data_IF_595190510026
#
_entry.id   IF_595190510026
#
_cell.length_a   1.000
_cell.length_b   1.000
_cell.length_c   1.000
_cell.angle_alpha   90.00
_cell.angle_beta   90.00
_cell.angle_gamma   90.00
#
_symmetry.space_group_name_H-M   'P 1'
#
loop_
_entity.id
_entity.type
_entity.pdbx_description
1 polymer ?
#
# COMPACT_ATOMS: atom_id res chain seq x y z
N UNK A 1 -12.39 17.24 -30.04
CA UNK A 1 -11.54 17.48 -29.31
C UNK A 1 -10.99 18.04 -28.32
N UNK A 2 -10.28 17.54 -27.41
CA UNK A 2 -9.47 18.29 -26.24
C UNK A 2 -8.48 17.96 -25.67
N UNK A 3 -7.58 18.92 -25.03
CA UNK A 3 -6.25 18.36 -24.59
C UNK A 3 -6.84 18.77 -22.90
N UNK A 4 -6.40 17.84 -22.10
CA UNK A 4 -6.51 17.22 -21.14
C UNK A 4 -4.67 17.36 -19.91
N UNK A 5 -4.83 18.86 -19.18
CA UNK A 5 -3.84 18.84 -18.57
C UNK A 5 -4.27 17.98 -17.84
N UNK A 6 -3.31 17.38 -17.12
CA UNK A 6 -2.67 16.49 -15.78
C UNK A 6 -2.23 17.45 -14.83
N UNK A 7 -2.78 17.11 -13.58
CA UNK A 7 -1.90 18.31 -12.10
C UNK A 7 -0.89 17.50 -11.83
N UNK A 8 0.17 17.93 -11.66
CA UNK A 8 1.60 17.28 -10.92
C UNK A 8 1.00 16.64 -9.75
N UNK A 9 0.58 17.02 -9.16
CA UNK A 9 -0.15 16.05 -8.03
C UNK A 9 -0.55 15.17 -8.77
N UNK A 10 -1.21 14.72 -9.40
CA UNK A 10 -1.77 13.43 -9.81
C UNK A 10 -0.89 12.35 -10.49
N UNK A 11 0.13 13.29 -11.11
CA UNK A 11 1.81 12.21 -11.70
C UNK A 11 2.54 12.47 -10.37
N UNK A 12 2.52 12.61 -9.05
CA UNK A 12 3.75 12.63 -8.30
C UNK A 12 3.33 11.35 -7.70
N UNK A 13 4.18 10.27 -6.95
CA UNK A 13 4.80 9.63 -5.63
C UNK A 13 5.30 10.12 -4.92
N UNK A 14 4.71 10.25 -3.57
CA UNK A 14 5.45 10.25 -1.97
C UNK A 14 7.23 9.76 -2.44
N UNK A 15 7.18 8.94 -3.31
CA UNK A 15 8.64 8.16 -3.55
C UNK A 15 9.56 8.51 -4.68
N UNK A 16 8.87 9.22 -5.44
CA UNK A 16 9.47 9.16 -6.77
C UNK A 16 9.32 10.61 -7.67
N UNK A 17 9.94 11.04 -8.48
CA UNK A 17 10.25 11.92 -9.47
C UNK A 17 8.75 12.09 -10.49
N UNK A 18 8.41 12.92 -10.73
CA UNK A 18 7.36 12.91 -11.68
C UNK A 18 7.25 11.88 -12.75
N UNK A 19 5.52 10.98 -12.56
CA UNK A 19 5.60 10.02 -13.58
C UNK A 19 5.37 10.62 -14.64
N UNK A 20 6.05 10.35 -15.96
CA UNK A 20 5.88 10.72 -17.35
C UNK A 20 4.60 10.22 -17.65
N UNK A 21 3.81 10.96 -18.41
CA UNK A 21 2.32 10.76 -18.99
C UNK A 21 1.99 9.78 -19.48
N UNK A 22 3.11 9.81 -20.78
CA UNK A 22 3.53 8.24 -22.03
C UNK A 22 3.17 7.20 -20.95
N UNK A 23 4.13 6.96 -19.40
CA UNK A 23 4.47 5.60 -19.08
C UNK A 23 3.28 5.60 -18.20
N UNK A 24 2.12 5.79 -17.84
CA UNK A 24 1.18 5.71 -17.24
C UNK A 24 -0.07 5.52 -18.42
N UNK A 25 0.22 5.90 -19.44
CA UNK A 25 -0.60 5.75 -20.65
C UNK A 25 -0.36 3.85 -21.24
N UNK A 26 0.66 3.72 -21.17
CA UNK A 26 1.23 2.24 -21.12
C UNK A 26 0.82 1.46 -20.40
N UNK A 27 1.28 1.82 -18.99
CA UNK A 27 0.66 1.16 -18.21
C UNK A 27 -0.84 1.00 -17.88
N UNK A 28 -1.99 1.67 -18.14
CA UNK A 28 -3.29 2.13 -18.50
C UNK A 28 -3.27 0.60 -19.45
N UNK A 29 -3.08 1.24 -20.82
CA UNK A 29 -3.07 -0.39 -21.39
C UNK A 29 -2.47 -1.82 -21.59
N UNK A 30 -1.50 -1.55 -20.46
CA UNK A 30 -0.91 -3.46 -20.29
C UNK A 30 -1.98 -3.90 -19.20
N UNK A 31 -2.85 -3.21 -18.69
CA UNK A 31 -3.87 -3.19 -17.82
C UNK A 31 -5.18 -2.70 -17.67
N UNK A 32 -5.86 -3.03 -19.08
CA UNK A 32 -6.65 -2.04 -19.41
C UNK A 32 -7.96 -3.21 -18.32
N UNK A 33 -7.78 -4.19 -18.32
CA UNK A 33 -8.96 -5.27 -17.17
C UNK A 33 -9.73 -4.57 -15.85
N UNK A 34 -8.20 -3.77 -15.33
CA UNK A 34 -8.17 -2.79 -14.32
C UNK A 34 -9.05 -1.86 -14.04
N UNK A 35 -9.44 -1.38 -15.14
CA UNK A 35 -9.92 0.46 -15.42
C UNK A 35 -10.83 -0.07 -16.10
N UNK A 36 -11.73 -1.44 -16.13
CA UNK A 36 -12.76 -1.59 -16.95
C UNK A 36 -12.56 -1.44 -18.54
N UNK A 37 -11.58 -1.18 -19.20
CA UNK A 37 -11.86 -0.82 -20.04
C UNK A 37 -11.79 -1.94 -21.46
N UNK A 38 -13.05 -1.42 -22.01
CA UNK A 38 -13.32 -2.30 -23.07
C UNK A 38 -12.71 -2.47 -24.21
N UNK A 39 -12.25 -1.80 -25.12
CA UNK A 39 -11.74 -1.58 -26.43
C UNK A 39 -10.30 -1.32 -26.25
N UNK A 40 -8.79 -2.49 -26.64
CA UNK A 40 -7.66 -1.32 -26.51
C UNK A 40 -7.31 -1.90 -27.80
N UNK A 41 -7.08 -0.67 -28.60
CA UNK A 41 -6.65 -0.72 -30.03
C UNK A 41 -5.34 -0.46 -29.58
N UNK A 42 -4.68 -1.11 -29.33
CA UNK A 42 -3.02 -1.12 -29.39
C UNK A 42 -2.67 -1.31 -31.19
N UNK A 43 -2.72 -0.21 -31.48
CA UNK A 43 -1.70 -0.21 -32.94
C UNK A 43 -0.35 -0.25 -32.91
N UNK A 44 0.25 -0.75 -32.13
CA UNK A 44 1.75 -1.14 -31.98
C UNK A 44 2.57 0.34 -31.51
N UNK A 45 1.73 1.39 -31.53
CA UNK A 45 2.71 2.76 -30.55
C UNK A 45 1.96 2.62 -29.15
N UNK A 46 3.24 2.84 -28.19
CA UNK A 46 2.44 2.71 -27.12
C UNK A 46 1.90 4.05 -26.22
N UNK A 47 1.20 4.91 -27.46
CA UNK A 47 0.91 6.02 -26.97
C UNK A 47 -0.62 6.55 -26.87
N UNK A 48 -1.25 5.19 -27.01
CA UNK A 48 -2.56 5.37 -27.16
C UNK A 48 -3.29 4.32 -27.01
N UNK A 49 -5.00 4.89 -25.98
CA UNK A 49 -5.32 4.03 -25.70
C UNK A 49 -6.79 4.24 -26.32
N UNK A 50 -8.14 3.49 -26.49
CA UNK A 50 -9.15 2.98 -26.96
C UNK A 50 -10.15 3.12 -25.67
N UNK A 51 -11.58 3.60 -25.79
CA UNK A 51 -12.70 3.18 -24.58
C UNK A 51 -14.15 3.20 -25.13
N UNK A 52 -14.71 2.31 -24.68
CA UNK A 52 -15.35 2.49 -24.95
C UNK A 52 -17.06 2.50 -24.09
N UNK A 53 -17.71 3.34 -24.68
CA UNK A 53 -19.02 3.59 -23.61
C UNK A 53 -20.68 3.20 -24.34
N UNK A 54 -21.12 1.91 -23.97
CA UNK A 54 -22.03 1.72 -24.41
C UNK A 54 -23.72 2.18 -23.93
N UNK A 55 -23.35 3.14 -22.75
CA UNK A 55 -24.57 3.90 -22.03
C UNK A 55 -23.77 5.54 -22.55
N UNK A 56 -23.01 5.63 -23.13
CA UNK A 56 -22.88 7.05 -23.50
C UNK A 56 -22.44 7.98 -22.41
N UNK A 57 -22.07 7.66 -21.43
CA UNK A 57 -21.88 8.15 -20.17
C UNK A 57 -20.24 7.62 -19.77
N UNK A 58 -19.45 7.89 -19.69
CA UNK A 58 -18.07 7.08 -18.81
C UNK A 58 -18.05 6.94 -17.41
N UNK A 59 -19.39 6.83 -16.81
CA UNK A 59 -19.35 7.12 -15.31
C UNK A 59 -20.38 5.87 -15.51
N UNK A 60 -20.29 4.60 -14.36
CA UNK A 60 -21.52 4.49 -13.93
C UNK A 60 -22.10 4.67 -13.24
N UNK A 61 -23.38 5.35 -13.66
CA UNK A 61 -24.48 5.69 -12.95
C UNK A 61 -25.03 4.44 -12.56
N UNK A 62 -25.57 4.35 -11.25
CA UNK A 62 -26.66 3.29 -11.26
C UNK A 62 -27.70 2.98 -11.77
N UNK A 63 -28.46 1.76 -12.32
CA UNK A 63 -29.86 2.27 -13.44
C UNK A 63 -30.91 2.65 -12.43
N UNK A 64 -31.45 3.75 -12.81
CA UNK A 64 -32.66 4.48 -12.35
C UNK A 64 -33.66 3.32 -12.57
N UNK A 65 -34.31 2.80 -11.23
CA UNK A 65 -35.67 1.60 -11.38
C UNK A 65 -36.10 1.74 -12.73
N UNK A 66 -35.32 1.00 -13.71
CA UNK A 66 -36.16 0.70 -15.47
C UNK A 66 -36.49 -1.21 -14.81
N UNK A 67 -37.94 -1.53 -15.15
CA UNK A 67 -37.91 -2.82 -14.86
C UNK A 67 -37.41 -3.63 -16.28
N UNK A 68 -36.72 -5.19 -15.95
CA UNK A 68 -35.92 -5.65 -16.27
C UNK A 68 -36.45 -6.17 -17.75
N UNK A 69 -36.49 -5.46 -19.02
CA UNK A 69 -37.07 -6.18 -20.45
C UNK A 69 -36.09 -7.24 -20.59
N UNK A 70 -36.55 -8.50 -21.28
CA UNK A 70 -36.37 -9.40 -21.46
C UNK A 70 -35.63 -9.29 -22.90
N UNK A 71 -35.45 -8.49 -23.56
CA UNK A 71 -34.98 -8.24 -24.76
C UNK A 71 -33.20 -8.48 -24.90
N UNK A 72 -32.80 -9.75 -25.39
CA UNK A 72 -31.66 -9.22 -25.90
C UNK A 72 -31.08 -8.15 -26.57
N UNK A 73 -30.71 -6.81 -26.69
CA UNK A 73 -30.45 -5.59 -27.44
C UNK A 73 -29.15 -5.54 -27.25
N UNK A 74 -28.47 -5.24 -28.35
CA UNK A 74 -27.21 -5.69 -29.23
C UNK A 74 -27.23 -4.06 -28.81
N UNK A 75 -26.09 -3.57 -27.61
CA UNK A 75 -25.78 -2.09 -27.73
C UNK A 75 -25.35 -1.23 -28.84
N UNK A 76 -25.41 -0.73 -29.76
CA UNK A 76 -25.32 -0.13 -30.82
C UNK A 76 -25.44 1.59 -30.38
N UNK A 77 -25.23 1.99 -29.40
CA UNK A 77 -25.28 3.33 -28.97
C UNK A 77 -24.13 3.96 -28.22
N UNK A 78 -23.65 4.85 -28.11
CA UNK A 78 -22.53 5.07 -27.80
C UNK A 78 -21.80 6.19 -27.75
N UNK A 79 -20.08 6.42 -27.46
CA UNK A 79 -19.05 7.18 -27.45
C UNK A 79 -17.44 6.07 -27.29
N UNK A 80 -17.03 6.09 -28.30
CA UNK A 80 -15.91 6.02 -28.33
C UNK A 80 -14.88 6.83 -28.28
N UNK A 81 -13.69 7.16 -27.30
CA UNK A 81 -13.15 7.73 -26.74
C UNK A 81 -11.67 7.36 -26.59
N UNK A 82 -10.38 8.09 -27.78
CA UNK A 82 -9.20 8.05 -27.90
C UNK A 82 -8.08 8.88 -26.84
N UNK A 83 -7.70 8.25 -25.99
CA UNK A 83 -6.80 8.90 -25.53
C UNK A 83 -5.63 8.65 -26.00
N UNK A 84 -4.68 9.91 -26.23
CA UNK A 84 -2.95 9.54 -26.80
C UNK A 84 -2.40 11.10 -26.38
N UNK A 85 -1.06 10.39 -26.05
CA UNK A 85 -0.32 11.27 -25.51
C UNK A 85 0.63 12.20 -26.96
N UNK A 86 0.65 11.78 -28.07
CA UNK A 86 0.85 11.91 -29.48
C UNK A 86 -0.04 12.95 -29.92
N UNK A 87 0.54 14.23 -30.63
CA UNK A 87 0.14 15.64 -31.22
C UNK A 87 -0.53 15.44 -32.03
N UNK A 88 -1.76 15.44 -32.69
CA UNK A 88 -2.64 15.02 -33.35
C UNK A 88 -2.79 16.97 -34.18
N UNK A 89 -2.20 17.89 -33.93
CA UNK A 89 -2.31 19.28 -34.64
C UNK A 89 -0.63 19.46 -34.44
N UNK A 90 -0.28 20.24 -35.32
CA UNK A 90 0.96 20.88 -35.53
C UNK A 90 1.64 21.61 -34.11
N UNK A 91 1.04 21.66 -33.24
CA UNK A 91 1.57 22.35 -32.01
C UNK A 91 1.81 21.08 -31.14
N UNK A 92 3.03 21.56 -29.98
CA UNK A 92 3.33 20.29 -29.91
C UNK A 92 2.44 19.92 -28.16
N UNK A 93 2.43 18.85 -27.40
CA UNK A 93 1.74 19.04 -26.16
C UNK A 93 2.33 18.99 -25.23
N UNK A 94 1.76 19.59 -24.49
CA UNK A 94 2.69 19.87 -22.88
C UNK A 94 3.03 18.02 -22.39
N UNK A 95 4.10 18.18 -21.63
CA UNK A 95 4.38 17.02 -20.96
C UNK A 95 3.81 16.39 -20.59
N UNK A 96 2.62 17.17 -19.25
CA UNK A 96 1.69 16.36 -18.59
C UNK A 96 0.34 16.40 -19.15
N UNK A 97 0.11 16.32 -20.34
CA UNK A 97 -1.50 16.43 -20.97
C UNK A 97 -1.67 15.17 -22.42
N UNK A 98 -2.74 15.36 -22.19
CA UNK A 98 -2.86 14.18 -23.29
C UNK A 98 -4.18 14.80 -23.90
N UNK A 99 -4.55 14.09 -25.11
CA UNK A 99 -5.54 14.54 -26.51
C UNK A 99 -7.04 12.93 -26.46
N UNK A 100 -7.66 14.17 -26.16
CA UNK A 100 -8.98 13.36 -26.36
C UNK A 100 -9.79 13.53 -27.55
N UNK A 101 -10.24 12.70 -28.14
CA UNK A 101 -10.71 12.68 -29.49
C UNK A 101 -11.89 11.20 -28.67
N UNK A 102 -13.30 12.23 -28.68
CA UNK A 102 -14.34 11.79 -28.46
C UNK A 102 -15.50 11.24 -29.85
N UNK A 103 -14.87 10.06 -30.53
CA UNK A 103 -15.77 9.64 -31.64
C UNK A 103 -16.72 9.24 -31.57
N UNK A 104 -17.95 9.44 -32.15
CA UNK A 104 -19.33 8.78 -32.00
C UNK A 104 -19.64 7.56 -33.10
N UNK A 105 -19.93 6.74 -32.52
CA UNK A 105 -20.57 6.06 -33.44
C UNK A 105 -21.89 5.71 -32.87
N UNK A 106 -23.11 6.51 -33.92
CA UNK A 106 -24.53 5.72 -33.49
C UNK A 106 -25.44 5.62 -35.25
N UNK A 107 -26.13 4.75 -35.38
CA UNK A 107 -27.34 4.95 -35.64
C UNK A 107 -28.11 4.37 -34.71
N UNK A 108 -29.19 4.68 -34.12
CA UNK A 108 -30.60 4.41 -33.64
C UNK A 108 -31.46 5.26 -33.98
N UNK A 109 -32.69 4.10 -34.13
CA UNK A 109 -33.78 4.39 -35.18
C UNK A 109 -35.15 4.31 -34.61
N UNK A 110 -34.65 4.41 -33.34
CA UNK A 110 -36.20 4.46 -32.16
C UNK A 110 -35.47 5.48 -30.70
N UNK A 111 -36.24 6.75 -31.82
CA UNK A 111 -36.52 7.65 -30.68
C UNK A 111 -36.89 7.54 -29.32
N UNK A 112 -36.43 8.24 -28.16
CA UNK A 112 -37.43 9.27 -27.35
C UNK A 112 -37.27 8.29 -25.70
N UNK A 113 -36.12 9.13 -25.41
CA UNK A 113 -35.85 8.60 -23.72
C UNK A 113 -34.75 8.14 -23.65
N UNK A 114 -33.41 8.19 -22.98
CA UNK A 114 -32.20 7.64 -22.54
C UNK A 114 -31.30 7.47 -23.61
N UNK A 115 -31.21 8.80 -24.58
CA UNK A 115 -30.66 8.98 -25.51
C UNK A 115 -28.59 9.56 -25.10
N UNK A 116 -27.59 8.87 -25.64
CA UNK A 116 -26.16 9.38 -25.13
C UNK A 116 -26.10 10.52 -24.94
N UNK A 117 -25.24 11.17 -24.33
CA UNK A 117 -25.42 12.47 -24.10
C UNK A 117 -25.03 13.64 -25.11
N UNK A 118 -25.28 14.69 -25.06
CA UNK A 118 -24.45 15.77 -25.87
C UNK A 118 -22.89 15.69 -25.93
N UNK A 119 -22.68 15.95 -26.65
CA UNK A 119 -20.88 15.79 -27.30
C UNK A 119 -20.24 16.77 -26.43
N UNK A 120 -20.77 17.68 -25.74
CA UNK A 120 -20.24 18.56 -25.00
C UNK A 120 -19.88 17.99 -23.51
N UNK A 121 -21.44 17.68 -23.39
CA UNK A 121 -21.73 16.71 -21.73
C UNK A 121 -20.32 15.79 -21.96
N UNK A 122 -20.61 15.00 -23.03
CA UNK A 122 -19.97 13.53 -22.99
C UNK A 122 -18.37 13.92 -23.05
N UNK A 123 -17.86 15.48 -24.01
CA UNK A 123 -16.84 15.02 -23.54
C UNK A 123 -16.61 16.33 -21.92
N UNK A 124 -17.21 16.80 -21.21
CA UNK A 124 -16.63 17.11 -19.92
C UNK A 124 -16.92 15.66 -19.34
N UNK A 125 -17.38 14.83 -19.49
CA UNK A 125 -17.59 13.55 -18.34
C UNK A 125 -16.26 13.15 -18.98
N UNK A 126 -15.95 12.76 -20.30
CA UNK A 126 -14.64 11.97 -20.63
C UNK A 126 -13.12 12.79 -19.65
N UNK A 127 -13.41 13.94 -20.00
CA UNK A 127 -12.39 14.72 -18.69
C UNK A 127 -12.30 14.63 -17.73
N UNK A 128 -13.00 14.33 -16.84
CA UNK A 128 -13.39 13.90 -15.67
C UNK A 128 -12.96 12.31 -15.35
N UNK A 129 -12.94 11.66 -16.36
CA UNK A 129 -13.06 10.31 -16.54
C UNK A 129 -11.12 9.97 -16.26
N UNK A 130 -10.80 10.66 -17.10
CA UNK A 130 -9.39 10.71 -17.77
C UNK A 130 -8.39 11.20 -16.90
N UNK A 131 -8.58 12.06 -15.91
CA UNK A 131 -8.31 12.74 -14.67
C UNK A 131 -8.40 11.60 -13.68
N UNK A 132 -9.24 11.03 -13.69
CA UNK A 132 -8.90 9.85 -12.43
C UNK A 132 -8.79 8.71 -12.44
N UNK A 133 -8.71 8.19 -14.27
CA UNK A 133 -8.19 6.99 -14.76
C UNK A 133 -6.30 7.04 -14.81
N UNK A 134 -5.63 8.55 -14.58
CA UNK A 134 -4.75 8.53 -14.43
C UNK A 134 -3.90 8.66 -13.03
N UNK A 135 -5.23 9.36 -12.46
CA UNK A 135 -4.93 9.29 -10.81
C UNK A 135 -4.80 7.76 -10.30
N UNK A 136 -5.80 7.02 -10.08
CA UNK A 136 -5.26 5.56 -10.12
C UNK A 136 -4.20 4.95 -10.30
N UNK A 137 -4.26 5.41 -11.88
CA UNK A 137 -3.28 4.78 -12.50
C UNK A 137 -2.04 5.44 -12.43
N UNK A 138 -1.49 6.71 -11.44
CA UNK A 138 -0.25 6.61 -10.79
C UNK A 138 -0.19 5.54 -9.72
N UNK A 139 -1.37 5.92 -8.70
CA UNK A 139 -1.19 4.63 -7.77
C UNK A 139 -0.58 3.59 -7.53
N UNK A 140 -1.88 2.94 -8.81
CA UNK A 140 -1.36 1.39 -9.07
C UNK A 140 0.40 1.16 -9.55
N UNK A 141 0.46 1.95 -10.07
CA UNK A 141 1.81 2.04 -11.07
C UNK A 141 3.06 2.11 -9.78
N UNK A 142 3.25 2.96 -9.23
CA UNK A 142 3.75 3.11 -7.85
C UNK A 142 3.89 2.05 -6.76
N UNK A 143 2.72 1.69 -6.85
CA UNK A 143 2.45 0.22 -5.83
C UNK A 143 3.25 -1.31 -6.82
N UNK A 144 3.08 -1.31 -7.52
CA UNK A 144 3.56 -2.43 -8.71
C UNK A 144 5.22 -2.09 -8.62
N UNK A 145 5.71 -1.06 -8.90
CA UNK A 145 7.06 -0.68 -9.05
C UNK A 145 7.67 -0.97 -7.75
N UNK A 146 6.85 -0.30 -6.66
CA UNK A 146 7.64 -0.90 -5.01
C UNK A 146 7.70 -2.06 -5.04
N UNK A 147 6.41 -3.14 -5.17
CA UNK A 147 5.74 -4.15 -5.22
C UNK A 147 7.13 -5.29 -6.05
N UNK A 148 7.42 -4.72 -7.15
CA UNK A 148 8.84 -5.31 -7.68
C UNK A 148 9.86 -4.93 -6.97
N UNK A 149 10.40 -3.99 -6.53
CA UNK A 149 11.71 -4.04 -6.00
C UNK A 149 11.67 -4.84 -4.91
N UNK A 150 10.37 -5.01 -3.91
CA UNK A 150 10.64 -5.70 -2.72
C UNK A 150 11.12 -7.02 -3.15
N UNK A 151 10.12 -7.71 -4.39
CA UNK A 151 10.38 -8.48 -4.60
C UNK A 151 11.83 -9.32 -5.23
N UNK A 152 12.19 -8.61 -5.95
CA UNK A 152 13.42 -8.90 -6.92
C UNK A 152 14.52 -8.55 -6.24
N UNK A 153 15.69 -9.36 -5.76
CA UNK A 153 16.91 -8.60 -5.56
C UNK A 153 17.25 -8.32 -7.29
N UNK A 154 18.89 -7.35 -6.73
CA UNK A 154 19.79 -6.64 -7.64
C UNK A 154 20.01 -7.70 -8.82
N UNK A 155 20.43 -8.85 -8.33
CA UNK A 155 20.79 -9.99 -9.14
C UNK A 155 20.06 -10.93 -10.02
N UNK A 156 18.55 -10.63 -9.78
CA UNK A 156 17.84 -11.95 -10.31
C UNK A 156 16.27 -11.38 -10.83
N UNK A 157 15.88 -9.56 -11.20
CA UNK A 157 15.09 -9.31 -11.39
C UNK A 157 15.07 -8.76 -12.78
N UNK A 158 13.82 -8.81 -13.49
CA UNK A 158 13.80 -7.75 -15.10
C UNK A 158 14.62 -7.01 -14.99
N UNK A 159 15.03 -5.81 -14.28
CA UNK A 159 15.77 -4.83 -14.29
C UNK A 159 17.37 -5.78 -14.44
N UNK A 160 17.77 -6.55 -13.99
CA UNK A 160 19.26 -6.70 -13.62
C UNK A 160 19.32 -7.86 -15.34
N UNK A 161 18.06 -8.53 -16.09
CA UNK A 161 18.28 -9.52 -16.64
C UNK A 161 18.01 -8.24 -18.19
N UNK A 162 17.27 -7.14 -18.15
CA UNK A 162 17.51 -6.53 -19.03
C UNK A 162 19.28 -5.68 -18.70
N UNK A 163 19.61 -5.28 -18.08
CA UNK A 163 20.74 -4.77 -18.16
C UNK A 163 22.33 -5.76 -18.54
N UNK A 164 21.82 -7.35 -18.18
CA UNK A 164 22.46 -8.09 -18.93
C UNK A 164 21.96 -8.63 -20.22
N UNK A 165 20.73 -8.21 -21.08
CA UNK A 165 20.33 -8.82 -22.54
C UNK A 165 21.27 -7.52 -23.14
N UNK A 166 21.08 -6.43 -22.39
CA UNK A 166 21.60 -4.98 -23.37
C UNK A 166 22.90 -4.04 -22.98
N UNK A 167 23.47 -5.49 -22.41
CA UNK A 167 25.11 -4.82 -21.63
C UNK A 167 24.96 -3.44 -20.82
N UNK A 168 24.09 -3.15 -20.14
CA UNK A 168 23.98 -2.30 -19.54
C UNK A 168 24.26 -2.32 -18.00
N UNK A 169 25.34 -1.31 -17.07
CA UNK A 169 25.42 -1.32 -16.13
C UNK A 169 24.07 -1.65 -15.12
N UNK A 170 24.87 -2.52 -14.16
CA UNK A 170 23.59 -3.57 -13.40
C UNK A 170 23.47 -2.50 -12.25
N UNK A 171 23.92 -1.32 -11.52
CA UNK A 171 23.64 -0.73 -10.83
C UNK A 171 22.33 0.57 -11.39
N UNK A 172 22.08 0.53 -12.96
CA UNK A 172 21.11 1.38 -13.92
C UNK A 172 19.95 1.24 -13.35
N UNK A 173 19.13 -0.27 -13.08
CA UNK A 173 17.75 -0.36 -12.38
C UNK A 173 17.59 -0.54 -10.83
N UNK A 174 19.12 -0.43 -10.14
CA UNK A 174 19.63 -0.80 -8.65
C UNK A 174 18.02 0.56 -7.93
N UNK A 175 17.41 0.33 -7.58
CA UNK A 175 16.79 1.17 -6.42
C UNK A 175 16.43 0.52 -5.30
N UNK A 176 17.15 0.62 -4.09
CA UNK A 176 17.06 0.37 -2.80
C UNK A 176 15.91 0.92 -1.99
N UNK A 177 14.75 -0.11 -1.72
CA UNK A 177 13.83 0.26 -0.93
C UNK A 177 14.09 0.54 0.64
N UNK A 178 13.85 1.61 1.00
CA UNK A 178 14.21 2.16 2.26
C UNK A 178 12.63 2.18 2.88
N UNK A 179 13.08 2.59 4.66
CA UNK A 179 11.88 2.36 5.10
C UNK A 179 10.74 3.58 5.00
N UNK A 180 10.58 4.57 4.48
CA UNK A 180 9.49 5.40 3.65
C UNK A 180 9.52 4.73 2.43
N UNK A 181 9.82 4.31 1.43
CA UNK A 181 9.31 3.17 0.29
C UNK A 181 8.25 1.90 0.65
N UNK A 182 8.93 1.40 1.50
CA UNK A 182 7.60 0.76 2.42
C UNK A 182 7.06 1.31 2.64
N UNK A 183 6.97 2.11 3.78
CA UNK A 183 5.33 2.49 3.97
C UNK A 183 4.24 3.39 3.40
N UNK A 184 4.66 3.47 2.30
CA UNK A 184 4.28 3.77 0.89
C UNK A 184 3.37 2.63 0.10
N UNK A 185 4.30 1.57 0.27
CA UNK A 185 4.25 -0.01 -0.46
C UNK A 185 2.91 -0.10 0.51
N UNK A 186 3.33 -0.36 1.74
CA UNK A 186 2.32 -1.19 2.42
C UNK A 186 1.05 -0.27 2.52
N UNK A 187 0.89 0.97 2.83
CA UNK A 187 -0.04 2.11 2.38
C UNK A 187 -0.80 1.56 0.86
N UNK A 188 -0.40 1.57 -0.32
CA UNK A 188 -0.86 1.33 -1.22
C UNK A 188 -1.51 -0.52 -1.33
N UNK A 189 -0.97 -1.46 -0.49
CA UNK A 189 -1.33 -2.45 -0.52
C UNK A 189 -2.14 -2.93 0.33
N UNK A 190 -2.83 -3.67 -0.13
CA UNK A 190 -4.25 -4.63 1.23
C UNK A 190 -3.19 -5.47 1.93
N UNK A 191 -3.46 -4.80 3.35
CA UNK A 191 -2.86 -5.49 4.38
C UNK A 191 -4.01 -6.01 4.93
N UNK A 192 -4.18 -7.45 5.73
CA UNK A 192 -5.39 -8.14 6.43
C UNK A 192 -4.42 -8.45 7.71
N UNK A 193 -5.00 -7.81 8.65
CA UNK A 193 -4.00 -8.36 10.50
C UNK A 193 -4.75 -9.92 9.95
N UNK A 194 -3.75 -11.11 10.25
CA UNK A 194 -3.84 -12.54 10.61
C UNK A 194 -5.01 -12.55 11.03
N UNK A 195 -5.63 -12.47 12.03
CA UNK A 195 -6.79 -12.39 13.13
C UNK A 195 -7.89 -12.22 12.18
N UNK A 196 -7.70 -11.47 11.30
CA UNK A 196 -8.94 -11.43 10.53
C UNK A 196 -9.29 -12.74 9.36
N UNK A 197 -8.45 -13.57 9.41
CA UNK A 197 -8.39 -14.18 8.50
C UNK A 197 -9.50 -15.81 9.76
N UNK A 198 -8.77 -15.94 10.85
CA UNK A 198 -9.51 -16.46 11.90
C UNK A 198 -8.81 -16.07 13.06
N UNK A 199 -9.69 -15.66 13.92
CA UNK A 199 -9.61 -14.84 15.13
C UNK A 199 -8.76 -15.68 16.19
N UNK A 200 -8.99 -17.37 16.34
CA UNK A 200 -7.87 -18.08 16.92
C UNK A 200 -6.54 -17.38 16.64
N UNK A 201 -6.13 -17.03 15.43
CA UNK A 201 -4.33 -16.91 15.46
C UNK A 201 -4.12 -16.01 15.87
N UNK A 202 -5.22 -14.55 16.78
CA UNK A 202 -4.61 -13.86 18.04
C UNK A 202 -4.39 -14.17 18.74
N UNK A 203 -4.90 -15.45 19.54
CA UNK A 203 -4.63 -16.23 20.34
C UNK A 203 -3.14 -16.69 20.55
N UNK A 204 -2.54 -17.05 19.15
CA UNK A 204 -1.56 -17.51 19.04
C UNK A 204 -0.37 -16.72 19.02
N UNK A 205 -0.63 -15.23 19.13
CA UNK A 205 0.47 -14.45 19.16
C UNK A 205 0.71 -13.91 20.41
N UNK A 206 -0.21 -14.49 21.24
CA UNK A 206 -0.54 -13.36 22.58
C UNK A 206 0.22 -14.50 23.70
N UNK A 207 0.38 -15.46 23.35
CA UNK A 207 1.10 -16.48 24.61
C UNK A 207 2.42 -15.40 24.91
N UNK A 208 2.49 -15.95 26.33
CA UNK A 208 2.89 -15.17 27.14
C UNK A 208 4.28 -15.99 27.54
N UNK A 209 5.57 -15.37 28.38
CA UNK A 209 7.01 -15.71 28.36
C UNK A 209 7.51 -16.49 27.15
N UNK A 210 7.29 -15.59 25.85
CA UNK A 210 7.52 -16.11 24.53
C UNK A 210 8.31 -15.18 23.89
N UNK A 211 9.85 -15.44 23.84
CA UNK A 211 10.93 -14.50 23.68
C UNK A 211 10.47 -14.05 21.87
N UNK A 212 9.62 -13.37 21.06
CA UNK A 212 9.23 -13.21 19.45
C UNK A 212 10.59 -12.47 18.94
N UNK A 213 11.69 -12.05 19.78
CA UNK A 213 12.77 -11.43 18.82
C UNK A 213 13.44 -12.95 18.45
N UNK A 214 13.57 -14.05 19.16
CA UNK A 214 13.95 -15.29 18.66
C UNK A 214 13.23 -15.62 17.47
N UNK A 215 12.32 -15.89 17.44
CA UNK A 215 11.20 -15.77 16.25
C UNK A 215 11.97 -15.02 14.81
N UNK A 216 11.96 -14.17 15.01
CA UNK A 216 12.62 -13.02 14.15
C UNK A 216 14.36 -13.59 13.00
N UNK A 217 14.68 -14.39 14.40
CA UNK A 217 16.03 -14.68 14.00
C UNK A 217 16.18 -15.90 13.24
N UNK A 218 15.16 -17.03 13.82
CA UNK A 218 14.34 -18.39 12.99
C UNK A 218 14.56 -17.99 11.83
N UNK A 219 13.79 -17.03 12.16
CA UNK A 219 12.39 -16.79 10.17
C UNK A 219 14.12 -16.27 9.60
N UNK A 220 14.54 -15.80 9.92
CA UNK A 220 16.48 -15.20 9.01
C UNK A 220 17.08 -16.18 8.85
N UNK A 221 17.11 -17.03 9.47
CA UNK A 221 17.75 -18.69 8.97
C UNK A 221 16.90 -19.32 8.42
N UNK A 222 15.44 -19.47 8.03
CA UNK A 222 14.94 -20.23 7.52
C UNK A 222 14.60 -19.77 5.75
N UNK A 223 14.35 -18.31 5.91
CA UNK A 223 13.91 -17.53 5.06
C UNK A 223 14.69 -16.54 4.38
N UNK A 224 16.04 -16.61 4.44
CA UNK A 224 17.17 -15.87 4.41
C UNK A 224 17.15 -14.68 3.32
N UNK A 225 17.26 -15.71 1.94
CA UNK A 225 16.57 -15.23 0.28
C UNK A 225 15.43 -14.54 0.48
N UNK A 226 14.28 -14.93 1.10
CA UNK A 226 13.23 -14.63 1.15
C UNK A 226 12.28 -13.30 2.06
N UNK A 227 13.44 -12.80 3.23
CA UNK A 227 13.21 -11.82 3.99
C UNK A 227 13.81 -10.69 3.64
N UNK A 228 13.13 -9.49 3.97
CA UNK A 228 13.66 -8.36 3.78
C UNK A 228 13.37 -7.66 5.72
N UNK A 229 14.34 -6.78 6.15
CA UNK A 229 14.11 -6.39 7.36
C UNK A 229 14.19 -4.70 7.06
N UNK A 230 13.77 -3.82 8.11
CA UNK A 230 13.46 -2.55 7.57
C UNK A 230 13.12 -2.34 9.49
N UNK A 231 13.90 -0.84 9.94
CA UNK A 231 13.79 -0.74 11.00
C UNK A 231 13.21 0.95 10.78
N UNK A 232 12.24 1.25 11.77
CA UNK A 232 11.28 2.38 11.87
C UNK A 232 11.95 2.41 13.36
N UNK A 233 11.83 4.42 13.46
CA UNK A 233 12.18 4.91 14.35
C UNK A 233 11.00 5.98 14.79
N UNK A 234 10.34 5.59 15.47
CA UNK A 234 8.78 7.07 15.94
C UNK A 234 9.53 7.30 17.08
N UNK A 235 8.73 8.58 17.55
CA UNK A 235 9.16 9.00 19.31
C UNK A 235 9.23 8.42 19.94
N UNK A 236 8.25 7.27 20.35
CA UNK A 236 8.07 6.33 21.54
C UNK A 236 8.69 5.26 21.88
N UNK A 237 8.82 4.51 20.58
CA UNK A 237 8.98 3.14 19.85
C UNK A 237 9.74 3.22 19.11
N UNK A 238 10.27 1.62 18.82
CA UNK A 238 11.12 0.92 17.96
C UNK A 238 10.17 0.08 17.56
N UNK A 239 10.24 -0.01 15.51
CA UNK A 239 9.50 -1.03 15.33
C UNK A 239 10.64 -2.27 14.23
N UNK A 240 11.01 -3.42 14.46
CA UNK A 240 11.42 -4.08 13.53
C UNK A 240 10.26 -4.67 12.42
N UNK A 241 10.54 -4.42 11.29
CA UNK A 241 9.03 -4.96 9.94
C UNK A 241 9.99 -6.44 9.25
N UNK A 242 9.89 -7.28 9.36
CA UNK A 242 9.87 -8.60 8.72
C UNK A 242 9.31 -8.46 7.45
N UNK A 243 9.82 -8.65 6.38
CA UNK A 243 8.55 -8.95 5.11
C UNK A 243 9.31 -10.68 4.84
N UNK A 244 8.12 -11.23 4.73
CA UNK A 244 8.44 -12.60 4.05
C UNK A 244 8.08 -12.54 2.89
N UNK A 245 8.95 -12.26 1.87
CA UNK A 245 8.38 -12.76 0.66
C UNK A 245 7.63 -14.34 0.15
N UNK A 246 6.48 -13.84 -0.54
CA UNK A 246 6.41 -15.77 -1.24
C UNK A 246 6.60 -15.88 -2.42
N UNK A 247 7.56 -16.27 -3.24
CA UNK A 247 8.09 -16.16 -4.42
C UNK A 247 6.66 -16.81 -5.36
N UNK A 248 6.38 -17.57 -4.89
CA UNK A 248 5.49 -18.67 -5.53
C UNK A 248 4.00 -18.29 -5.31
N UNK A 249 4.00 -16.81 -5.06
CA UNK A 249 3.01 -16.14 -4.78
C UNK A 249 2.99 -14.35 -5.18
N UNK A 250 3.42 -14.16 -5.80
CA UNK A 250 4.21 -12.53 -6.48
C UNK A 250 3.72 -11.59 -6.19
N UNK A 251 2.06 -11.70 -5.45
CA UNK A 251 1.16 -11.04 -4.98
C UNK A 251 0.69 -10.94 -3.92
N UNK A 252 1.81 -11.66 -2.86
CA UNK A 252 1.31 -11.80 -1.55
C UNK A 252 3.08 -11.29 -0.69
N UNK A 253 2.97 -10.85 0.07
CA UNK A 253 3.91 -10.52 1.73
C UNK A 253 3.36 -10.53 2.86
N UNK A 254 3.76 -12.02 3.56
CA UNK A 254 3.75 -12.12 4.82
C UNK A 254 4.76 -10.88 5.85
N UNK A 255 4.10 -9.97 6.41
CA UNK A 255 4.59 -8.84 7.16
C UNK A 255 4.33 -8.57 8.22
N UNK A 256 5.42 -8.85 9.62
CA UNK A 256 5.82 -8.71 10.77
C UNK A 256 5.88 -7.68 11.27
N UNK A 257 5.46 -7.42 12.30
CA UNK A 257 6.18 -6.07 13.02
C UNK A 257 6.67 -6.92 15.02
N UNK A 258 7.50 -6.40 14.93
CA UNK A 258 8.01 -6.66 16.11
C UNK A 258 8.24 -4.80 17.20
N UNK A 259 7.35 -4.17 18.27
CA UNK A 259 7.60 -3.10 18.70
C UNK A 259 8.17 -3.61 20.01
N UNK A 260 9.27 -2.79 20.20
CA UNK A 260 9.92 -2.44 21.03
C UNK A 260 9.55 -1.14 21.67
N UNK A 261 8.87 -0.90 22.71
CA UNK A 261 8.94 0.32 23.88
C UNK A 261 10.06 0.53 24.19
N UNK A 262 10.35 2.26 23.73
CA UNK A 262 11.88 3.33 24.02
C UNK A 262 11.59 2.91 25.77
N UNK A 263 12.68 2.48 26.37
CA UNK A 263 13.26 2.78 27.45
C UNK A 263 13.00 4.51 28.13
N UNK A 264 12.08 4.93 29.50
CA UNK A 264 11.92 6.24 29.49
C UNK A 264 13.54 6.50 29.58
N UNK A 265 14.02 7.91 29.03
CA UNK A 265 14.93 8.41 28.74
C UNK A 265 15.01 9.01 30.40
N UNK A 266 15.75 8.13 31.44
CA UNK A 266 15.73 9.05 32.93
C UNK A 266 16.51 9.84 32.56
N UNK A 267 15.51 11.00 32.53
CA UNK A 267 16.24 12.36 33.05
C UNK A 267 17.37 12.01 34.18
N UNK A 268 18.65 12.24 33.33
CA UNK A 268 20.03 12.13 34.82
C UNK A 268 19.70 13.76 35.31
N UNK A 269 19.22 13.93 36.75
CA UNK A 269 19.42 14.61 37.34
C UNK A 269 20.62 14.69 37.11
N UNK A 270 21.69 15.77 36.40
CA UNK A 270 22.70 16.16 36.37
C UNK A 270 22.78 17.59 37.42
N UNK A 271 23.10 16.77 38.53
CA UNK A 271 24.51 17.46 39.52
C UNK A 271 24.96 18.32 39.25
N UNK A 272 24.74 19.91 39.53
CA UNK A 272 25.39 21.05 39.11
C UNK A 272 25.70 21.35 41.10
N UNK A 273 26.56 21.12 41.37
CA UNK A 273 27.09 21.83 42.78
C UNK A 273 27.57 23.03 42.60
N UNK A 274 27.20 24.02 43.50
CA UNK A 274 27.70 25.13 43.90
C UNK A 274 27.54 26.33 43.33
N UNK A 275 27.14 27.52 44.18
CA UNK A 275 27.43 28.44 44.62
C UNK A 275 27.46 29.70 43.90
N UNK A 276 26.46 30.49 44.29
CA UNK A 276 26.65 31.91 45.61
C UNK A 276 25.31 32.79 46.29
N UNK A 277 25.31 32.74 47.27
CA UNK A 277 25.22 34.11 48.17
C UNK A 277 23.73 34.65 48.18
N UNK A 278 23.16 35.15 49.05
CA UNK A 278 22.52 36.37 49.89
C UNK A 278 20.92 36.12 50.50
N UNK A 279 21.30 36.70 51.43
CA UNK A 279 20.44 36.54 52.66
C UNK A 279 19.14 36.88 53.25
N UNK A 280 18.57 36.40 54.04
CA UNK A 280 18.30 37.23 54.82
C UNK A 280 16.20 36.34 55.27
N UNK A 281 16.00 36.42 56.82
CA UNK A 281 15.15 36.72 57.65
C UNK A 281 13.68 36.47 57.28
N UNK A 282 13.16 35.46 57.82
CA UNK A 282 11.86 35.71 58.94
C UNK A 282 11.46 35.10 59.76
N UNK A 283 10.91 34.88 61.09
CA UNK A 283 9.87 34.48 61.62
C UNK A 283 9.08 33.38 61.80
N UNK A 284 8.61 32.72 62.67
CA UNK A 284 7.58 32.00 63.69
C UNK A 284 6.66 31.53 63.25
N UNK A 285 6.10 30.49 64.09
CA UNK A 285 4.75 29.65 64.78
C UNK A 285 4.37 28.55 64.17
N UNK A 286 3.88 27.67 64.48
CA UNK A 286 2.56 26.96 64.10
C UNK A 286 2.22 25.56 64.82
N UNK A 287 2.30 25.07 66.31
CA UNK A 287 1.84 24.13 66.53
C UNK A 287 1.16 23.21 65.52
N UNK A 288 1.09 21.72 65.98
CA UNK A 288 -0.06 20.46 65.18
C UNK A 288 0.55 19.22 65.79
N UNK A 289 0.60 18.46 66.91
CA UNK A 289 0.10 17.33 67.03
C UNK A 289 -0.56 16.88 66.50
N UNK A 290 -0.49 15.12 66.31
CA UNK A 290 -1.81 14.12 66.10
C UNK A 290 -1.52 13.27 65.37
N UNK A 291 -0.61 12.01 66.00
CA UNK A 291 -0.81 10.97 66.19
C UNK A 291 -1.16 9.93 65.46
N UNK A 292 -0.73 8.62 64.64
CA UNK A 292 -0.67 7.16 64.84
C UNK A 292 -2.02 6.67 64.30
N UNK A 293 -1.49 5.91 63.74
CA UNK A 293 -1.93 4.48 63.23
C UNK A 293 -0.69 3.74 61.95
N UNK A 294 -0.08 2.65 62.38
CA UNK A 294 -0.31 1.60 62.64
C UNK A 294 -1.08 0.87 61.48
N UNK A 295 -0.29 0.38 60.55
CA UNK A 295 -0.17 -1.06 60.10
C UNK A 295 0.72 -1.53 59.14
N UNK A 296 1.70 -1.94 59.55
CA UNK A 296 3.04 -2.91 58.78
C UNK A 296 2.33 -3.84 57.62
N UNK A 297 2.77 -3.99 56.76
CA UNK A 297 3.26 -5.39 56.41
C UNK A 297 2.39 -6.01 55.04
N UNK A 298 3.05 -6.08 53.47
CA UNK A 298 3.03 -6.80 52.80
C UNK A 298 2.93 -6.43 51.72
N UNK A 299 3.78 -5.38 50.67
CA UNK A 299 3.52 -5.48 49.36
C UNK A 299 4.51 -6.48 48.97
N UNK A 300 4.13 -7.63 49.05
CA UNK A 300 4.28 -8.52 47.90
C UNK A 300 5.22 -7.59 46.24
N UNK A 301 6.73 -8.17 45.88
CA UNK A 301 7.12 -8.41 45.02
C UNK A 301 6.05 -8.24 43.40
N UNK A 302 5.76 -7.16 42.97
CA UNK A 302 5.18 -7.22 41.62
C UNK A 302 6.23 -7.41 40.93
N UNK A 303 6.38 -8.93 39.67
CA UNK A 303 7.45 -9.14 39.10
C UNK A 303 7.52 -7.63 37.90
N UNK A 304 8.29 -7.47 37.39
CA UNK A 304 8.75 -6.78 36.36
C UNK A 304 7.80 -7.09 35.76
N UNK A 305 7.16 -5.96 34.82
CA UNK A 305 6.19 -6.27 33.31
C UNK A 305 7.49 -6.83 32.46
N UNK A 306 7.66 -8.18 31.93
CA UNK A 306 8.48 -8.64 31.63
C UNK A 306 7.48 -8.02 29.41
N UNK A 307 8.36 -7.17 29.12
CA UNK A 307 8.00 -6.79 27.80
C UNK A 307 7.33 -7.90 27.01
N UNK A 308 5.90 -8.15 27.02
CA UNK A 308 5.28 -8.39 26.11
C UNK A 308 5.62 -7.94 24.71
N UNK A 309 6.14 -9.10 23.86
CA UNK A 309 6.46 -8.47 22.39
C UNK A 309 5.23 -8.40 21.50
N UNK A 310 5.01 -7.48 21.29
CA UNK A 310 3.78 -6.85 20.76
C UNK A 310 3.66 -7.45 19.19
N UNK A 311 3.92 -8.51 18.71
CA UNK A 311 4.22 -9.08 17.05
C UNK A 311 2.68 -8.57 16.58
N UNK A 312 2.79 -7.94 15.91
CA UNK A 312 1.56 -8.12 14.50
C UNK A 312 2.06 -8.57 13.19
N UNK A 313 0.76 -9.37 12.67
CA UNK A 313 1.04 -10.00 11.55
C UNK A 313 0.24 -9.37 10.56
N UNK A 314 0.59 -8.84 9.18
CA UNK A 314 -0.40 -8.71 8.44
C UNK A 314 -0.02 -9.64 6.65
N UNK A 315 -1.40 -9.92 7.00
CA UNK A 315 -1.17 -10.50 5.00
C UNK A 315 -1.29 -9.54 4.33
N UNK A 316 0.01 -8.78 3.44
CA UNK A 316 -0.09 -7.75 2.73
C UNK A 316 -0.31 -8.41 1.15
N UNK A 317 -1.50 -7.85 0.23
CA UNK A 317 -1.77 -8.55 -1.04
C UNK A 317 -1.83 -7.23 -2.11
N UNK A 318 -0.71 -6.91 -3.35
CA UNK A 318 -0.57 -6.22 -3.86
C UNK A 318 -1.77 -5.58 -4.55
N UNK A 319 -2.78 -6.51 -5.14
CA UNK A 319 -4.24 -5.94 -5.25
C UNK A 319 -5.24 -7.08 -4.71
N UNK A 320 -6.44 -6.60 -5.10
CA UNK A 320 -7.88 -7.40 -4.36
C UNK A 320 -8.39 -8.31 -5.12
N UNK A 321 -8.10 -9.65 -5.51
CA UNK A 321 -9.04 -10.17 -6.56
C UNK A 321 -10.44 -10.16 -6.14
N UNK A 322 -11.13 -10.05 -7.44
CA UNK A 322 -12.12 -9.86 -7.93
C UNK A 322 -13.51 -10.48 -6.69
N UNK A 323 -13.16 -11.71 -6.51
CA UNK A 323 -13.78 -12.26 -5.46
C UNK A 323 -13.15 -12.19 -3.91
N UNK A 324 -13.01 -11.39 -3.35
CA UNK A 324 -12.09 -11.12 -2.64
C UNK A 324 -11.73 -12.47 -1.65
N UNK A 325 -11.04 -13.51 -2.30
CA UNK A 325 -10.60 -14.33 -1.49
C UNK A 325 -9.22 -14.82 -2.08
N UNK A 326 -8.56 -15.29 -1.16
CA UNK A 326 -6.95 -15.29 -1.48
C UNK A 326 -7.29 -16.87 -2.63
N UNK A 327 -6.04 -17.37 -3.53
CA UNK A 327 -6.06 -17.98 -3.82
C UNK A 327 -5.23 -19.27 -3.41
N UNK A 328 -5.59 -20.68 -4.05
CA UNK A 328 -5.07 -21.98 -3.16
C UNK A 328 -3.77 -21.68 -2.39
N UNK A 329 -2.73 -20.94 -3.46
CA UNK A 329 -1.07 -20.96 -3.55
C UNK A 329 -0.88 -20.17 -2.15
N UNK A 330 -1.80 -18.95 -1.82
CA UNK A 330 -1.86 -18.01 -1.25
C UNK A 330 -2.28 -18.54 0.06
N UNK A 331 -3.27 -19.45 0.57
CA UNK A 331 -3.81 -20.72 1.51
C UNK A 331 -2.58 -20.63 2.01
N UNK A 332 -1.86 -21.68 1.01
CA UNK A 332 -0.74 -22.48 1.20
C UNK A 332 0.36 -22.02 2.01
N UNK A 333 0.78 -20.95 1.50
CA UNK A 333 2.17 -20.18 1.81
C UNK A 333 1.94 -19.43 3.40
N UNK A 334 0.12 -18.69 3.59
CA UNK A 334 -0.10 -18.23 4.75
C UNK A 334 0.02 -19.70 5.78
N UNK A 335 -0.76 -20.79 5.35
CA UNK A 335 -0.83 -22.01 6.13
C UNK A 335 0.95 -22.67 6.56
N UNK A 336 1.91 -22.56 5.88
CA UNK A 336 3.26 -22.80 5.89
C UNK A 336 3.82 -21.83 6.83
N UNK A 337 3.48 -20.18 6.48
CA UNK A 337 4.13 -19.74 7.64
C UNK A 337 3.11 -19.73 8.94
N UNK A 338 2.06 -19.94 9.16
CA UNK A 338 1.75 -20.37 10.62
C UNK A 338 2.08 -21.60 10.95
N UNK A 339 2.19 -22.81 10.27
CA UNK A 339 3.03 -24.04 10.81
C UNK A 339 4.07 -23.42 11.82
N UNK A 340 4.95 -22.86 11.25
CA UNK A 340 5.91 -22.59 11.55
C UNK A 340 6.06 -21.85 12.50
N UNK A 341 5.44 -20.77 12.88
CA UNK A 341 5.31 -20.04 14.07
C UNK A 341 4.85 -21.16 15.25
N UNK A 342 3.19 -22.05 15.01
CA UNK A 342 3.06 -23.34 16.11
C UNK A 342 4.43 -24.10 16.15
N UNK A 343 4.85 -25.00 15.43
CA UNK A 343 6.26 -25.03 15.83
C UNK A 343 7.35 -24.76 16.51
N UNK A 344 7.37 -23.27 16.23
CA UNK A 344 8.63 -22.82 16.77
C UNK A 344 7.78 -22.66 18.37
N UNK A 345 7.17 -22.15 18.57
CA UNK A 345 6.46 -21.68 20.17
C UNK A 345 6.26 -23.54 20.72
N UNK A 346 5.61 -24.51 20.20
CA UNK A 346 6.16 -25.62 20.64
C UNK A 346 7.30 -26.27 21.08
N UNK A 347 8.38 -25.50 20.36
CA UNK A 347 9.66 -25.45 20.66
C UNK A 347 10.35 -24.80 22.14
N UNK A 348 9.82 -23.55 21.79
CA UNK A 348 10.35 -22.66 22.36
C UNK A 348 9.38 -22.83 24.59
N UNK A 349 8.25 -23.19 24.44
CA UNK A 349 7.32 -23.75 26.15
C UNK A 349 7.41 -24.94 26.22
N UNK A 350 8.56 -26.01 25.59
CA UNK A 350 8.82 -27.53 25.83
C UNK A 350 9.91 -27.17 25.82
N UNK A 351 10.90 -26.76 25.41
CA UNK A 351 12.46 -27.11 25.62
C UNK A 351 13.24 -25.91 26.02
N UNK A 352 12.59 -24.21 26.21
CA UNK A 352 13.02 -23.65 27.38
C UNK A 352 12.56 -23.42 28.86
#
# INVERSE_FOLDING_TARGET
MVAVKLQPVSLQSNCSELIMVQILLRYIACHGSRYELLDLLQFGTPDAVVCHSSSGSFFHRPPSTITPSTRKVEPLGGYSLVITTQPLTRKPLDKDSVQLLLLKSTPSELGVGNGVLPVERALQEAQLFTRELFRVAAQHYERDLLWSRLLFDDSRGPGADVARTLALPADLFRVEVGPQQLEECLKLSICTPLEALDPRLDELLRVSGVCWQELALRLRDIYADQLREFQFQEEDENSSHLLLLCPDTFDLIIHLTFITPKDPVIATEQGEASASDGESNHTSSGNGSHSSSINEQFSEGGFEDESEGNVRVEICRREEPTNKQFTFAQRRSISEFVNSIVHWQWRSLIYD
#
